data_IF_872708534198
#
_entry.id   IF_872708534198
#
_cell.length_a   1.000
_cell.length_b   1.000
_cell.length_c   1.000
_cell.angle_alpha   90.00
_cell.angle_beta   90.00
_cell.angle_gamma   90.00
#
_symmetry.space_group_name_H-M   'P 1'
#
loop_
_entity.id
_entity.type
_entity.pdbx_description
1 polymer ?
#
# COMPACT_ATOMS: atom_id res chain seq x y z
N UNK A 1 -22.06 2.38 -8.71
CA UNK A 1 -22.25 3.15 -9.22
C UNK A 1 -21.20 3.84 -9.55
N UNK A 2 -19.79 3.73 -9.82
CA UNK A 2 -19.03 4.37 -10.54
C UNK A 2 -19.10 3.83 -12.38
N UNK A 3 -19.03 2.52 -12.70
CA UNK A 3 -18.96 1.70 -13.83
C UNK A 3 -20.32 2.31 -14.67
N UNK A 4 -21.38 2.68 -13.76
CA UNK A 4 -22.45 3.41 -14.54
C UNK A 4 -22.70 4.72 -14.98
N UNK A 5 -21.47 5.18 -13.99
CA UNK A 5 -21.03 6.95 -14.46
C UNK A 5 -20.01 6.53 -14.97
N UNK A 6 -19.54 6.05 -15.85
CA UNK A 6 -18.14 5.82 -16.46
C UNK A 6 -17.13 6.56 -16.25
N UNK A 7 -16.89 6.43 -14.81
CA UNK A 7 -15.68 6.51 -13.67
C UNK A 7 -15.03 5.42 -13.28
N UNK A 8 -13.96 5.79 -13.77
CA UNK A 8 -12.90 4.65 -12.53
C UNK A 8 -12.71 5.61 -11.27
N UNK A 9 -11.98 4.30 -10.38
CA UNK A 9 -11.78 4.45 -8.94
C UNK A 9 -10.43 3.53 -8.67
N UNK A 10 -9.93 4.25 -7.70
CA UNK A 10 -9.09 3.69 -6.63
C UNK A 10 -9.21 4.16 -5.28
N UNK A 11 -9.19 2.86 -4.58
CA UNK A 11 -9.16 2.88 -3.24
C UNK A 11 -9.40 1.54 -2.48
N UNK A 12 -9.32 1.21 -1.50
CA UNK A 12 -9.59 2.15 -0.30
C UNK A 12 -8.08 2.61 0.57
N UNK A 13 -8.08 3.74 1.42
CA UNK A 13 -6.75 3.91 2.16
C UNK A 13 -5.69 4.25 2.15
N UNK A 14 -4.51 4.84 1.32
CA UNK A 14 -3.54 4.83 0.50
C UNK A 14 -2.37 3.97 1.62
N UNK A 15 -1.93 3.54 1.09
CA UNK A 15 -0.05 2.80 1.14
C UNK A 15 1.09 3.80 0.59
N UNK A 16 1.28 4.41 1.70
CA UNK A 16 2.79 5.66 1.69
C UNK A 16 4.15 3.97 0.94
N UNK A 17 4.71 5.29 0.13
CA UNK A 17 5.93 4.74 -0.45
C UNK A 17 6.93 3.74 0.32
N UNK A 18 7.11 4.03 1.69
CA UNK A 18 7.93 3.12 2.36
C UNK A 18 7.12 3.81 3.68
N UNK A 19 6.11 2.71 4.11
CA UNK A 19 5.18 2.75 5.50
C UNK A 19 5.13 1.61 6.64
N UNK A 20 4.75 1.78 7.37
CA UNK A 20 4.83 1.16 8.43
C UNK A 20 4.02 -0.35 7.90
N UNK A 21 2.29 -0.27 7.54
CA UNK A 21 1.92 -1.47 6.91
C UNK A 21 2.66 -2.10 5.73
N UNK A 22 3.45 -1.43 4.37
CA UNK A 22 4.34 -2.30 3.48
C UNK A 22 5.07 -2.64 4.48
N UNK A 23 6.14 -2.19 5.40
CA UNK A 23 6.83 -3.12 5.90
C UNK A 23 6.73 -4.51 6.89
N UNK A 24 5.76 -3.60 7.35
CA UNK A 24 5.05 -5.23 8.47
C UNK A 24 4.72 -6.23 7.19
N UNK A 25 3.96 -5.51 5.94
CA UNK A 25 4.20 -7.17 5.19
C UNK A 25 4.66 -7.37 4.73
N UNK A 26 5.95 -6.86 4.65
CA UNK A 26 6.87 -7.35 3.93
C UNK A 26 7.75 -8.89 5.05
N UNK A 27 7.39 -8.23 6.01
CA UNK A 27 8.36 -9.13 6.92
C UNK A 27 7.25 -9.97 7.12
N UNK A 28 6.34 -10.05 7.40
CA UNK A 28 5.32 -10.79 7.85
C UNK A 28 5.07 -12.07 6.84
N UNK A 29 5.58 -11.45 4.87
CA UNK A 29 5.29 -12.55 3.94
C UNK A 29 6.59 -13.43 3.69
N UNK A 30 7.77 -12.33 4.63
CA UNK A 30 9.11 -12.94 4.29
C UNK A 30 9.10 -14.43 5.30
N UNK A 31 8.44 -14.14 6.15
CA UNK A 31 8.07 -15.16 7.51
C UNK A 31 7.48 -16.19 7.11
N UNK A 32 6.49 -16.06 6.14
CA UNK A 32 5.14 -17.14 5.99
C UNK A 32 6.36 -17.90 4.44
N UNK A 33 6.82 -17.05 3.48
CA UNK A 33 7.76 -17.41 2.35
C UNK A 33 8.59 -18.46 2.88
N UNK A 34 9.97 -18.33 3.65
CA UNK A 34 10.46 -18.81 4.45
C UNK A 34 10.30 -20.07 5.85
N UNK A 35 9.36 -20.81 5.93
CA UNK A 35 8.28 -21.22 6.83
C UNK A 35 8.43 -21.26 8.36
N UNK A 36 8.77 -19.89 8.37
CA UNK A 36 9.07 -19.29 10.14
C UNK A 36 7.46 -19.17 10.56
N UNK A 37 6.60 -19.23 11.28
CA UNK A 37 5.30 -19.05 11.87
C UNK A 37 5.54 -17.90 12.96
N UNK A 38 4.77 -17.08 12.24
CA UNK A 38 4.29 -16.17 13.05
C UNK A 38 3.71 -16.49 14.14
N UNK A 39 3.90 -15.87 15.50
CA UNK A 39 3.29 -16.45 16.57
C UNK A 39 2.41 -14.96 17.23
N UNK A 40 3.47 -13.98 17.45
CA UNK A 40 2.78 -13.02 17.69
C UNK A 40 3.05 -11.41 16.99
N UNK A 41 2.24 -10.51 16.39
CA UNK A 41 2.69 -8.99 16.18
C UNK A 41 2.34 -8.17 16.79
N UNK A 42 2.75 -7.18 16.44
CA UNK A 42 2.40 -5.45 16.71
C UNK A 42 2.98 -4.68 15.55
N UNK A 43 1.72 -3.33 15.72
CA UNK A 43 2.61 -2.21 15.34
C UNK A 43 1.80 -1.26 15.86
N UNK A 44 2.75 -0.36 16.36
CA UNK A 44 2.30 0.91 17.32
C UNK A 44 2.87 1.97 16.44
N UNK A 45 2.05 2.93 16.07
CA UNK A 45 2.26 4.35 15.26
C UNK A 45 2.14 5.22 16.38
N UNK A 46 3.21 6.76 16.28
CA UNK A 46 2.71 8.09 16.46
C UNK A 46 3.33 8.58 15.55
N UNK A 47 2.81 9.89 15.53
CA UNK A 47 2.69 10.90 14.70
C UNK A 47 2.35 12.72 15.34
N UNK A 48 2.86 13.58 14.58
CA UNK A 48 2.67 15.23 15.53
C UNK A 48 1.78 16.05 14.45
N UNK A 49 0.80 14.88 13.13
CA UNK A 49 0.53 16.29 12.21
C UNK A 49 -0.85 15.96 12.88
N UNK A 50 -2.44 16.58 12.08
CA UNK A 50 -3.59 16.57 12.94
C UNK A 50 -4.25 15.14 12.20
N UNK A 51 -3.42 14.57 10.67
CA UNK A 51 -4.39 12.92 11.40
C UNK A 51 -4.26 12.39 12.07
N UNK A 52 -2.55 12.18 13.09
CA UNK A 52 -2.66 11.66 13.94
C UNK A 52 -3.77 12.14 15.35
N UNK A 53 -3.37 13.49 15.33
CA UNK A 53 -4.33 14.33 16.36
C UNK A 53 -6.02 14.00 16.62
N UNK A 54 -6.83 13.84 14.99
CA UNK A 54 -7.89 13.38 14.72
C UNK A 54 -7.67 11.87 14.96
N UNK A 55 -6.98 11.05 15.05
CA UNK A 55 -6.86 9.96 15.62
C UNK A 55 -7.24 9.32 17.19
N UNK A 56 -7.07 10.40 17.81
CA UNK A 56 -7.25 10.87 19.44
C UNK A 56 -8.60 10.16 19.59
N UNK A 57 -9.73 10.82 18.85
CA UNK A 57 -11.42 10.50 19.09
C UNK A 57 -11.62 8.84 18.74
N UNK A 58 -11.31 8.30 19.73
CA UNK A 58 -11.95 6.57 19.73
C UNK A 58 -12.91 6.10 18.73
N UNK A 59 -13.87 6.93 18.46
CA UNK A 59 -15.45 6.65 18.00
C UNK A 59 -14.50 6.56 15.99
N UNK A 60 -13.18 7.03 15.96
CA UNK A 60 -12.78 6.71 14.47
C UNK A 60 -12.30 5.80 14.19
N UNK A 61 -11.43 5.26 15.04
CA UNK A 61 -10.36 4.23 15.03
C UNK A 61 -11.02 3.05 14.81
N UNK A 62 -12.12 2.34 14.57
CA UNK A 62 -12.87 1.02 14.78
C UNK A 62 -12.13 0.64 13.10
N UNK A 63 -12.38 1.08 12.02
CA UNK A 63 -12.54 1.15 10.91
C UNK A 63 -11.19 0.78 10.58
N UNK A 64 -10.24 2.10 11.09
CA UNK A 64 -8.73 2.15 10.29
C UNK A 64 -7.88 1.24 11.09
N UNK A 65 -8.66 0.23 12.26
CA UNK A 65 -8.07 -0.46 13.22
C UNK A 65 -8.48 -2.11 12.28
N UNK A 66 -9.02 -1.87 11.73
CA UNK A 66 -9.76 -3.33 10.44
C UNK A 66 -8.75 -3.11 9.61
N UNK A 67 -9.03 -1.99 8.97
CA UNK A 67 -8.27 -2.28 7.21
C UNK A 67 -7.19 -2.08 7.89
N UNK A 68 -6.29 -1.97 8.62
CA UNK A 68 -4.47 -1.94 8.90
C UNK A 68 -4.64 -3.67 9.98
N UNK A 69 -4.91 -4.04 10.23
CA UNK A 69 -4.94 -5.64 10.71
C UNK A 69 -5.14 -6.44 9.59
N UNK A 70 -6.12 -6.15 8.57
CA UNK A 70 -6.60 -6.87 7.62
C UNK A 70 -5.60 -6.40 6.37
N UNK A 71 -4.94 -5.62 6.09
CA UNK A 71 -3.68 -5.56 5.66
C UNK A 71 -2.70 -6.48 6.03
N UNK A 72 -2.32 -6.96 7.33
CA UNK A 72 -0.95 -7.51 7.88
C UNK A 72 -1.27 -8.79 7.54
N UNK A 73 -2.60 -9.00 8.05
CA UNK A 73 -3.35 -10.79 8.34
C UNK A 73 -3.75 -11.43 7.03
N UNK A 74 -3.88 -11.04 5.98
CA UNK A 74 -4.24 -11.62 4.88
C UNK A 74 -3.33 -12.00 3.56
N UNK A 75 -2.10 -11.80 4.43
CA UNK A 75 -0.85 -12.36 3.53
C UNK A 75 0.20 -13.29 4.25
N UNK A 76 0.16 -13.38 5.28
CA UNK A 76 0.92 -14.79 6.46
C UNK A 76 0.60 -16.34 6.09
N UNK A 77 -0.84 -15.98 5.27
CA UNK A 77 -0.88 -17.35 4.98
C UNK A 77 -1.71 -18.85 5.86
N UNK A 78 -1.88 -18.15 6.91
CA UNK A 78 -2.35 -18.80 8.42
C UNK A 78 -3.16 -17.28 9.18
N UNK A 79 -4.45 -17.90 10.09
CA UNK A 79 -4.64 -17.38 10.70
C UNK A 79 -4.10 -16.86 11.80
N UNK A 80 -4.08 -16.08 12.88
CA UNK A 80 -3.67 -15.58 14.17
C UNK A 80 -5.26 -15.43 15.00
N UNK A 81 -4.89 -15.62 16.42
CA UNK A 81 -5.77 -15.60 17.51
C UNK A 81 -5.80 -13.48 17.33
N UNK A 82 -7.04 -13.21 17.42
CA UNK A 82 -7.03 -11.74 17.44
C UNK A 82 -6.20 -11.26 18.72
N UNK A 83 -6.00 -12.01 20.09
CA UNK A 83 -5.20 -11.54 21.03
C UNK A 83 -3.70 -11.39 20.68
N UNK A 84 -3.40 -12.35 19.75
CA UNK A 84 -1.99 -12.55 18.65
C UNK A 84 -1.72 -11.08 18.35
N UNK A 85 -2.61 -10.44 17.67
CA UNK A 85 -2.32 -9.54 16.81
C UNK A 85 -2.97 -8.09 17.19
N UNK A 86 -1.49 -6.99 17.19
CA UNK A 86 -2.22 -5.86 18.06
C UNK A 86 -1.28 -4.79 16.95
N UNK A 87 -2.71 -4.18 15.79
CA UNK A 87 -2.21 -3.30 14.59
C UNK A 87 -2.87 -2.49 14.97
N UNK A 88 -2.70 -1.38 16.17
CA UNK A 88 -3.20 -0.24 17.11
C UNK A 88 -3.20 1.04 16.26
N UNK A 89 -4.29 2.05 16.48
CA UNK A 89 -4.33 3.24 16.44
C UNK A 89 -2.75 3.60 16.69
N UNK A 90 -2.78 5.43 16.78
CA UNK A 90 -1.37 5.97 16.49
C UNK A 90 -1.52 7.14 17.73
N UNK A 91 -0.52 7.27 18.40
CA UNK A 91 -0.77 8.32 19.58
C UNK A 91 -0.22 9.39 19.32
N UNK A 92 -0.58 10.59 19.42
CA UNK A 92 -0.40 11.99 18.78
C UNK A 92 1.32 11.98 20.18
N UNK A 93 1.96 12.73 19.39
CA UNK A 93 3.41 13.54 20.16
C UNK A 93 3.48 14.77 19.06
N UNK A 94 3.32 15.92 19.80
CA UNK A 94 2.65 17.09 19.18
C UNK A 94 4.64 17.29 18.03
N UNK A 95 5.57 17.46 19.59
CA UNK A 95 6.75 17.71 18.86
C UNK A 95 7.69 16.92 17.54
N UNK A 96 6.35 15.80 17.16
CA UNK A 96 7.41 15.48 15.92
C UNK A 96 6.89 15.73 14.43
N UNK A 97 5.59 16.84 15.13
CA UNK A 97 5.43 17.59 13.26
C UNK A 97 4.53 16.34 12.70
N UNK A 98 5.14 16.47 11.25
CA UNK A 98 5.02 15.34 10.14
C UNK A 98 5.18 14.23 10.10
N UNK A 99 6.44 13.90 11.47
CA UNK A 99 7.52 12.69 11.52
C UNK A 99 6.24 11.57 11.83
N UNK A 100 6.12 10.45 11.32
CA UNK A 100 5.68 9.66 11.91
C UNK A 100 6.78 8.30 12.50
N UNK A 101 6.35 7.98 13.39
CA UNK A 101 7.52 6.49 13.79
C UNK A 101 6.52 5.34 14.05
N UNK A 102 6.79 4.14 13.34
CA UNK A 102 6.27 2.98 13.96
C UNK A 102 7.29 2.15 14.46
N UNK A 103 6.48 1.41 15.71
CA UNK A 103 7.29 0.53 16.09
C UNK A 103 6.63 -0.76 15.73
N UNK A 104 7.34 -1.83 15.22
CA UNK A 104 6.71 -3.22 14.51
C UNK A 104 7.62 -4.26 15.45
N UNK A 105 6.96 -5.56 15.76
CA UNK A 105 7.59 -6.30 16.29
C UNK A 105 6.94 -7.67 15.82
N UNK A 106 7.46 -8.85 15.22
CA UNK A 106 7.14 -9.76 14.82
C UNK A 106 7.54 -11.29 15.84
N UNK A 107 7.09 -11.80 16.63
CA UNK A 107 7.63 -13.09 17.39
C UNK A 107 7.09 -14.51 15.98
N UNK A 108 8.07 -15.56 16.20
CA UNK A 108 7.81 -16.25 15.40
C UNK A 108 8.70 -17.85 15.90
N UNK A 109 8.27 -18.56 15.43
CA UNK A 109 8.62 -19.91 15.76
C UNK A 109 9.65 -20.28 14.26
N UNK A 110 10.85 -20.68 13.75
CA UNK A 110 11.95 -21.20 13.44
C UNK A 110 11.68 -22.21 13.34
N UNK A 111 13.32 -23.20 12.42
CA UNK A 111 13.43 -24.39 12.79
C UNK A 111 13.59 -24.81 14.06
N UNK A 112 13.89 -26.27 14.42
CA UNK A 112 13.90 -26.77 15.47
C UNK A 112 13.19 -26.49 16.87
N UNK A 113 11.85 -25.52 16.23
CA UNK A 113 11.02 -24.99 17.20
C UNK A 113 11.69 -23.51 18.01
N UNK A 114 12.81 -23.44 17.54
CA UNK A 114 13.67 -22.33 17.92
C UNK A 114 12.55 -20.76 17.67
N UNK A 115 13.04 -20.02 18.78
CA UNK A 115 12.26 -18.65 19.19
C UNK A 115 12.62 -17.97 18.04
N UNK A 116 12.20 -17.04 17.63
CA UNK A 116 12.74 -15.92 16.59
C UNK A 116 11.73 -14.66 16.78
N UNK A 117 12.60 -13.39 17.17
CA UNK A 117 11.93 -12.34 17.35
C UNK A 117 12.54 -10.73 16.54
N UNK A 118 11.90 -9.84 15.84
CA UNK A 118 11.92 -8.91 15.00
C UNK A 118 11.69 -7.63 15.39
N UNK A 119 12.39 -6.69 15.83
CA UNK A 119 11.75 -5.48 16.27
C UNK A 119 12.37 -4.54 15.33
N UNK A 120 11.74 -3.74 15.21
CA UNK A 120 11.68 -2.55 13.91
C UNK A 120 11.21 -1.48 14.50
N UNK A 121 11.98 -0.09 14.49
CA UNK A 121 11.51 1.54 14.19
C UNK A 121 11.74 2.11 12.64
N UNK A 122 11.01 2.43 12.39
CA UNK A 122 10.76 3.23 11.21
C UNK A 122 10.15 4.60 11.39
N UNK A 123 11.26 5.65 10.80
CA UNK A 123 10.58 6.93 10.83
C UNK A 123 10.71 7.62 9.56
N UNK A 124 9.76 7.88 9.43
CA UNK A 124 9.39 8.73 7.95
C UNK A 124 8.40 10.16 8.52
N UNK A 125 8.57 11.01 7.16
CA UNK A 125 7.90 12.50 6.82
C UNK A 125 6.62 11.62 6.18
N UNK A 126 5.12 11.97 6.75
CA UNK A 126 4.04 11.38 6.54
C UNK A 126 3.58 11.71 5.45
N UNK A 127 3.23 12.89 5.11
CA UNK A 127 2.92 13.76 4.26
C UNK A 127 3.66 13.52 2.90
N UNK A 128 5.08 13.58 2.38
CA UNK A 128 5.49 13.17 1.46
C UNK A 128 5.14 12.29 0.76
N UNK A 129 5.35 11.64 1.96
CA UNK A 129 5.26 9.86 1.40
C UNK A 129 4.44 9.00 1.05
N UNK A 130 2.88 9.80 1.41
CA UNK A 130 1.86 9.74 0.95
C UNK A 130 1.16 10.47 -0.23
N UNK A 131 2.36 11.60 -0.46
CA UNK A 131 1.68 12.69 -2.14
C UNK A 131 1.99 11.81 -3.46
N UNK A 132 3.38 11.11 -3.32
CA UNK A 132 3.82 10.48 -4.63
C UNK A 132 2.84 9.19 -5.08
N UNK A 133 2.57 8.65 -3.88
CA UNK A 133 1.11 7.28 -4.17
C UNK A 133 0.22 8.33 -4.63
N UNK A 134 -0.29 9.09 -4.00
CA UNK A 134 -1.88 9.79 -4.57
C UNK A 134 -1.28 10.16 -6.11
N UNK A 135 0.04 10.84 -6.46
CA UNK A 135 0.32 11.34 -7.35
C UNK A 135 0.22 10.18 -8.82
N UNK A 136 0.30 9.12 -8.70
CA UNK A 136 0.40 7.75 -9.54
C UNK A 136 -0.79 7.22 -9.27
N UNK A 137 -1.98 7.68 -8.46
CA UNK A 137 -3.42 6.96 -8.28
C UNK A 137 -3.87 8.01 -9.03
N UNK A 138 -3.68 9.18 -9.43
CA UNK A 138 -4.33 10.11 -10.14
C UNK A 138 -3.94 10.39 -11.47
N UNK A 139 -2.57 10.10 -12.01
CA UNK A 139 -2.11 9.26 -12.93
C UNK A 139 -2.88 8.10 -13.40
N UNK A 140 -3.09 6.72 -12.90
CA UNK A 140 -3.60 5.64 -13.38
C UNK A 140 -5.20 5.75 -13.60
N UNK A 141 -6.09 6.98 -12.97
CA UNK A 141 -7.53 7.07 -12.99
C UNK A 141 -7.07 8.04 -14.08
N UNK A 142 -6.36 9.13 -14.97
CA UNK A 142 -5.96 9.61 -15.86
C UNK A 142 -5.91 8.57 -17.07
N UNK A 143 -4.96 7.87 -17.06
CA UNK A 143 -4.87 6.53 -17.82
C UNK A 143 -6.29 6.07 -18.22
N UNK A 144 -6.90 5.25 -17.21
CA UNK A 144 -8.42 4.75 -17.57
C UNK A 144 -9.59 5.70 -17.97
N UNK A 145 -9.46 7.44 -17.70
CA UNK A 145 -10.33 8.25 -18.43
C UNK A 145 -10.27 7.94 -19.74
N UNK A 146 -8.78 7.97 -20.12
CA UNK A 146 -8.48 8.66 -21.66
C UNK A 146 -8.93 7.39 -22.64
N UNK A 147 -8.85 6.06 -21.67
CA UNK A 147 -9.29 4.63 -22.44
C UNK A 147 -10.38 4.46 -22.39
N UNK A 148 -11.64 5.40 -21.73
CA UNK A 148 -13.16 4.61 -21.43
C UNK A 148 -13.10 4.14 -20.46
N UNK A 149 -12.44 3.65 -19.50
CA UNK A 149 -12.27 2.55 -18.35
C UNK A 149 -13.04 3.22 -17.12
N UNK A 150 -13.74 1.75 -16.30
CA UNK A 150 -14.82 2.89 -15.33
C UNK A 150 -14.57 1.32 -14.56
N UNK A 151 -15.21 1.87 -13.38
CA UNK A 151 -14.85 0.99 -12.04
C UNK A 151 -13.81 1.20 -11.59
N UNK A 152 -13.62 -0.13 -10.47
CA UNK A 152 -12.15 0.03 -9.88
C UNK A 152 -10.90 -0.70 -10.69
N UNK A 153 -9.97 0.47 -10.44
CA UNK A 153 -8.70 -0.18 -11.60
C UNK A 153 -7.76 -1.28 -10.16
N UNK A 154 -8.06 -2.67 -10.64
CA UNK A 154 -7.93 -3.80 -9.60
C UNK A 154 -6.51 -3.42 -9.42
N UNK A 155 -5.61 -3.81 -10.16
CA UNK A 155 -4.13 -3.87 -10.08
C UNK A 155 -3.35 -2.62 -9.52
N UNK A 156 -3.48 -0.67 -10.06
CA UNK A 156 -3.50 0.11 -9.21
C UNK A 156 -3.97 0.24 -7.53
N UNK A 157 -5.01 -0.22 -7.43
CA UNK A 157 -5.65 -0.60 -6.32
C UNK A 157 -5.11 -1.02 -5.19
N UNK A 158 -4.89 -2.62 -5.88
CA UNK A 158 -4.15 -3.41 -4.92
C UNK A 158 -2.83 -3.10 -4.32
N UNK A 159 -1.83 -2.21 -5.38
CA UNK A 159 -0.54 -1.61 -5.10
C UNK A 159 -0.59 -0.66 -4.16
N UNK A 160 -1.85 0.87 -4.29
CA UNK A 160 -1.43 2.13 -3.96
C UNK A 160 -2.22 1.87 -2.43
N UNK A 161 -3.10 1.20 -2.50
CA UNK A 161 -4.14 0.85 -1.26
C UNK A 161 -4.02 0.13 -0.38
N UNK A 162 -4.54 0.27 0.96
CA UNK A 162 -4.51 -0.35 2.07
C UNK A 162 -5.49 -1.39 1.99
N UNK A 163 -6.59 -1.07 1.45
CA UNK A 163 -8.18 -1.98 1.60
C UNK A 163 -8.50 -2.02 0.25
N UNK A 164 -7.42 -2.44 -0.84
CA UNK A 164 -8.00 -2.75 -2.04
C UNK A 164 -9.54 -3.82 -1.92
N UNK A 165 -10.69 -4.31 -3.07
CA UNK A 165 -11.09 -4.93 -2.92
C UNK A 165 -10.51 -6.35 -2.87
N UNK A 166 -9.42 -6.83 -3.72
CA UNK A 166 -8.71 -7.81 -4.09
C UNK A 166 -7.26 -7.19 -3.61
N UNK A 167 -7.10 -8.02 -1.96
CA UNK A 167 -5.98 -8.12 -1.50
C UNK A 167 -4.92 -8.97 -2.62
N UNK A 168 -3.63 -8.59 -2.68
CA UNK A 168 -2.83 -9.58 -3.05
C UNK A 168 -1.68 -9.46 -2.64
N UNK A 169 -0.41 -10.24 -2.60
CA UNK A 169 1.40 -10.14 -2.77
C UNK A 169 1.35 -8.60 -2.80
N UNK A 170 2.28 -7.89 -2.84
CA UNK A 170 2.93 -6.21 -3.14
C UNK A 170 3.61 -6.75 -4.18
N UNK A 171 4.35 -7.91 -4.71
CA UNK A 171 4.71 -8.32 -5.86
C UNK A 171 4.03 -8.32 -7.18
N UNK A 172 2.85 -8.95 -6.77
CA UNK A 172 2.01 -9.18 -7.76
C UNK A 172 1.01 -8.10 -8.32
N UNK A 173 0.70 -7.77 -6.85
CA UNK A 173 0.07 -5.89 -7.02
C UNK A 173 1.13 -4.89 -7.78
N UNK A 174 2.37 -5.26 -7.51
CA UNK A 174 3.09 -4.02 -8.85
C UNK A 174 3.43 -4.50 -10.25
N UNK A 175 3.36 -5.99 -10.29
CA UNK A 175 3.40 -6.42 -11.88
C UNK A 175 1.69 -6.04 -12.36
N UNK A 176 0.71 -6.56 -11.23
CA UNK A 176 -0.65 -6.20 -12.09
C UNK A 176 -0.75 -4.46 -12.95
N UNK A 177 -0.46 -3.90 -11.62
CA UNK A 177 0.18 -2.33 -11.70
C UNK A 177 1.09 -1.99 -13.07
N UNK A 178 1.73 -2.61 -13.46
CA UNK A 178 2.80 -2.26 -14.28
C UNK A 178 2.24 -2.81 -15.72
N UNK A 179 1.25 -3.69 -15.69
CA UNK A 179 0.75 -3.92 -16.81
C UNK A 179 -0.56 -3.19 -17.36
N UNK A 180 -0.78 -2.62 -15.94
CA UNK A 180 -1.50 -1.91 -16.76
C UNK A 180 -1.63 -0.57 -17.02
N UNK A 181 -0.24 -0.38 -16.55
CA UNK A 181 -0.14 0.60 -17.19
C UNK A 181 1.17 1.00 -18.47
N UNK A 182 1.48 -0.30 -18.68
CA UNK A 182 2.12 -0.87 -19.97
C UNK A 182 0.99 -0.89 -21.35
N UNK A 183 -0.02 -1.29 -20.74
CA UNK A 183 -1.46 -1.37 -22.00
C UNK A 183 -2.10 0.04 -22.27
N UNK A 184 -2.37 1.12 -20.92
CA UNK A 184 -2.90 2.00 -21.73
C UNK A 184 -1.69 3.36 -21.69
N UNK A 185 -0.33 3.45 -21.67
CA UNK A 185 0.17 4.24 -21.48
C UNK A 185 0.40 4.59 -23.46
N UNK A 186 0.40 6.08 -23.84
CA UNK A 186 0.06 7.03 -24.38
C UNK A 186 1.66 6.26 -25.90
N UNK A 187 1.55 5.55 -26.87
CA UNK A 187 2.55 5.12 -27.93
C UNK A 187 2.83 6.99 -28.33
N UNK A 188 4.33 6.54 -28.38
CA UNK A 188 4.72 7.97 -28.69
C UNK A 188 4.57 7.76 -30.12
N UNK A 189 4.75 9.16 -30.85
CA UNK A 189 3.79 9.29 -32.29
C UNK A 189 4.89 9.18 -32.78
N UNK A 190 4.61 7.62 -33.96
CA UNK A 190 5.16 7.32 -35.02
C UNK A 190 6.05 8.27 -35.67
N UNK A 191 7.09 8.29 -35.67
CA UNK A 191 7.76 9.30 -36.61
C UNK A 191 7.72 9.00 -38.33
N UNK A 192 6.63 9.65 -38.89
CA UNK A 192 6.44 9.22 -40.36
C UNK A 192 7.50 9.32 -40.88
N UNK A 193 8.07 8.91 -41.36
CA UNK A 193 9.59 9.03 -42.25
C UNK A 193 9.18 10.27 -43.33
N UNK A 194 10.26 10.98 -42.79
CA UNK A 194 10.18 12.25 -43.67
C UNK A 194 10.64 12.04 -45.19
N UNK A 195 9.85 12.49 -46.01
CA UNK A 195 9.62 12.15 -47.53
C UNK A 195 10.52 12.92 -47.99
N UNK A 196 12.06 12.04 -47.87
CA UNK A 196 13.55 12.94 -48.87
C UNK A 196 12.89 13.40 -50.21
N UNK A 197 12.48 14.66 -50.15
CA UNK A 197 12.63 15.24 -51.43
C UNK A 197 13.70 14.83 -52.30
N UNK A 198 13.66 13.99 -53.78
CA UNK A 198 14.68 13.59 -54.61
C UNK A 198 15.11 15.09 -54.82
N UNK A 199 16.30 15.35 -54.40
CA UNK A 199 17.18 16.42 -55.79
C UNK A 199 17.70 16.21 -57.16
N UNK A 200 16.72 16.29 -57.87
CA UNK A 200 16.95 16.36 -59.58
C UNK A 200 18.10 17.62 -59.65
N UNK A 201 19.29 17.26 -59.67
CA UNK A 201 19.99 18.28 -60.91
C UNK A 201 21.04 17.08 -61.35
#
# INVERSE_FOLDING_TARGET
>A
RFKKAGLPIIGDDIKSQVGATIVHRALARLFHERGVRLQHTSQLNVGGNMDFYNMLERERLESKKTSKTNAVTSIMGHTLPADDVHVGPSDYVPWLTDRKWAHIRLEGQAFGDVPLNVELKLEVWDSPNSAGIVTDAVRCCKLALNHGLSGQLDGPSSYLMKSPMNQRPDSDARELTEEFIAKYARQAPTTKPSKAKARTS
#
